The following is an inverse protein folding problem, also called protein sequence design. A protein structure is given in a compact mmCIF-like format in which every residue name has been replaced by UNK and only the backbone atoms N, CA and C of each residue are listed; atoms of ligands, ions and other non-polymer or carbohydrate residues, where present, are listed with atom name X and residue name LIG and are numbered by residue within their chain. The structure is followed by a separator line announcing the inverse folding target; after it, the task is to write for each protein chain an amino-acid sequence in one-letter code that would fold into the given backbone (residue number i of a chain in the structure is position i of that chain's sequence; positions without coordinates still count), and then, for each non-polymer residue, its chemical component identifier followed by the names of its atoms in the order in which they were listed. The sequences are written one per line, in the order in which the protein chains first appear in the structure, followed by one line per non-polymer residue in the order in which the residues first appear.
data_IF_200169624335
#
_entry.id   IF_200169624335
#
_cell.length_a   1.000
_cell.length_b   1.000
_cell.length_c   1.000
_cell.angle_alpha   90.00
_cell.angle_beta   90.00
_cell.angle_gamma   90.00
#
_symmetry.space_group_name_H-M   'P 1'
#
loop_
_entity.id
_entity.type
_entity.pdbx_description
1 polymer ?
#
# COMPACT_ATOMS: atom_id res chain seq x y z
N UNK A 1 -2.26 -48.52 39.14
CA UNK A 1 -1.08 -48.70 38.65
C UNK A 1 -0.63 -48.46 37.48
N UNK A 2 0.49 -47.46 37.54
CA UNK A 2 1.51 -46.72 36.63
C UNK A 2 1.12 -45.39 35.81
N UNK A 3 0.88 -44.36 36.34
CA UNK A 3 1.96 -43.08 35.65
C UNK A 3 2.48 -43.15 34.61
N UNK A 4 2.47 -42.28 33.42
CA UNK A 4 3.43 -41.24 33.44
C UNK A 4 2.72 -40.79 31.22
N UNK A 5 3.41 -39.70 31.63
CA UNK A 5 2.84 -37.87 32.17
C UNK A 5 2.07 -37.03 30.72
N UNK A 6 1.72 -36.17 31.32
CA UNK A 6 1.35 -34.82 30.56
C UNK A 6 2.19 -34.01 29.40
N UNK A 7 2.17 -33.56 28.73
CA UNK A 7 2.61 -32.65 27.72
C UNK A 7 3.38 -32.90 26.41
N UNK A 8 2.69 -33.00 25.33
CA UNK A 8 3.16 -31.92 24.82
C UNK A 8 1.89 -32.29 23.67
N UNK A 9 1.27 -31.54 22.98
CA UNK A 9 0.81 -30.41 21.77
C UNK A 9 -0.33 -29.83 21.96
N UNK A 10 0.27 -28.68 22.66
CA UNK A 10 0.57 -27.09 22.49
C UNK A 10 0.31 -27.28 20.94
N UNK A 11 -0.92 -27.19 20.39
CA UNK A 11 -1.57 -27.11 18.52
C UNK A 11 -1.58 -25.71 19.61
N UNK A 12 -0.42 -24.82 19.16
CA UNK A 12 -0.72 -23.34 18.49
C UNK A 12 -1.20 -23.60 17.08
N UNK A 13 -2.07 -23.89 16.81
CA UNK A 13 -2.53 -23.12 15.52
C UNK A 13 -2.65 -21.54 15.87
N UNK A 14 -1.38 -20.98 15.59
CA UNK A 14 -0.99 -19.45 14.90
C UNK A 14 -1.77 -19.78 13.76
N UNK A 15 -2.63 -18.79 13.99
CA UNK A 15 -3.23 -18.66 13.07
C UNK A 15 -1.92 -17.31 12.11
N UNK A 16 -0.96 -17.94 11.34
CA UNK A 16 -0.08 -16.97 10.20
C UNK A 16 -1.27 -16.73 9.89
N UNK A 17 -2.24 -15.47 10.15
CA UNK A 17 -2.57 -14.36 8.93
C UNK A 17 -0.94 -14.07 8.65
N UNK A 18 -0.30 -14.33 7.93
CA UNK A 18 0.16 -13.92 6.70
C UNK A 18 -0.65 -13.23 5.64
N UNK A 19 -1.31 -12.45 6.42
CA UNK A 19 -2.12 -11.99 4.61
C UNK A 19 -1.02 -11.76 4.28
N UNK A 20 -0.67 -12.25 2.70
CA UNK A 20 0.00 -11.99 1.82
C UNK A 20 0.45 -10.85 1.29
N UNK A 21 1.37 -10.18 1.74
CA UNK A 21 1.58 -8.86 1.75
C UNK A 21 1.30 -8.44 0.00
N UNK A 22 1.90 -9.32 -0.81
CA UNK A 22 1.26 -9.03 -2.11
C UNK A 22 0.46 -9.65 -2.56
N UNK A 23 -0.42 -8.82 -3.24
CA UNK A 23 -1.89 -9.69 -3.99
C UNK A 23 -1.24 -10.16 -5.64
N UNK A 24 -0.44 -9.53 -5.82
CA UNK A 24 0.28 -9.55 -7.83
C UNK A 24 1.34 -9.79 -7.54
N UNK A 25 1.93 -10.80 -8.02
CA UNK A 25 3.71 -11.56 -7.99
C UNK A 25 3.76 -11.19 -9.99
N UNK A 26 4.55 -10.68 -10.28
CA UNK A 26 5.23 -11.01 -11.57
C UNK A 26 6.75 -12.00 -11.16
N UNK A 27 6.88 -12.41 -12.29
CA UNK A 27 8.61 -13.01 -12.33
C UNK A 27 9.15 -12.16 -13.10
N UNK A 28 10.28 -12.08 -13.44
CA UNK A 28 11.33 -11.06 -13.99
C UNK A 28 11.37 -12.65 -15.19
N UNK A 29 11.23 -11.82 -17.05
CA UNK A 29 11.95 -12.16 -18.01
C UNK A 29 12.96 -12.04 -18.56
N UNK A 30 13.54 -12.37 -19.06
CA UNK A 30 14.70 -12.00 -20.56
C UNK A 30 13.90 -10.68 -20.74
N UNK A 31 14.64 -9.72 -20.67
CA UNK A 31 14.65 -8.34 -21.43
C UNK A 31 13.63 -7.82 -20.40
N UNK A 32 13.31 -7.83 -19.57
CA UNK A 32 12.30 -7.34 -18.29
C UNK A 32 13.16 -6.29 -17.49
N UNK A 33 12.45 -4.95 -17.33
CA UNK A 33 13.37 -3.77 -16.68
C UNK A 33 12.08 -3.30 -15.52
N UNK A 34 12.52 -2.87 -14.51
CA UNK A 34 11.73 -2.57 -13.59
C UNK A 34 10.78 -1.52 -14.22
N UNK A 35 11.22 -0.39 -15.47
CA UNK A 35 10.29 0.56 -16.04
C UNK A 35 9.46 -0.12 -17.19
N UNK A 36 9.61 -0.91 -17.80
CA UNK A 36 9.10 -1.99 -18.34
C UNK A 36 8.02 -2.57 -17.66
N UNK A 37 8.16 -2.93 -16.53
CA UNK A 37 7.17 -3.59 -15.70
C UNK A 37 5.94 -2.79 -15.16
N UNK A 38 6.48 -1.58 -15.14
CA UNK A 38 5.78 -0.46 -14.03
C UNK A 38 4.47 0.18 -15.20
N UNK A 39 5.27 -0.13 -16.47
CA UNK A 39 4.78 1.07 -17.78
C UNK A 39 3.32 0.60 -18.06
N UNK A 40 2.42 1.51 -17.80
CA UNK A 40 0.55 1.84 -17.80
C UNK A 40 -0.09 1.89 -16.73
N UNK A 41 1.04 1.20 -15.40
CA UNK A 41 0.38 1.23 -14.16
C UNK A 41 0.31 2.59 -13.47
N UNK A 42 -0.89 3.25 -13.19
CA UNK A 42 -1.10 4.56 -12.94
C UNK A 42 -0.59 4.75 -11.46
N UNK A 43 -0.82 3.85 -10.90
CA UNK A 43 -0.69 3.74 -9.19
C UNK A 43 0.77 3.05 -8.86
N UNK A 44 1.40 2.84 -9.68
CA UNK A 44 2.86 1.96 -9.35
C UNK A 44 3.79 2.75 -9.69
N UNK A 45 4.56 3.58 -9.46
CA UNK A 45 5.91 4.40 -9.23
C UNK A 45 6.89 3.34 -8.74
N UNK A 46 8.33 3.67 -9.39
CA UNK A 46 9.35 3.30 -9.29
C UNK A 46 9.71 3.02 -7.74
N UNK A 47 9.44 4.19 -6.88
CA UNK A 47 9.70 4.59 -5.62
C UNK A 47 8.61 3.18 -4.68
N UNK A 48 7.65 3.72 -5.48
CA UNK A 48 6.54 2.46 -4.67
C UNK A 48 6.91 1.15 -4.97
N UNK A 49 7.63 0.93 -6.00
CA UNK A 49 7.77 -0.87 -6.32
C UNK A 49 9.10 -1.37 -5.84
N UNK A 50 10.08 -0.12 -5.14
CA UNK A 50 11.17 -0.53 -4.41
C UNK A 50 10.58 -0.31 -3.17
N UNK A 51 9.49 0.13 -2.41
CA UNK A 51 9.35 0.03 -1.22
C UNK A 51 8.39 -1.48 -1.01
N UNK A 52 7.89 -1.77 -2.05
CA UNK A 52 7.09 -3.11 -1.91
C UNK A 52 8.26 -4.31 -2.18
N UNK A 53 8.81 -3.96 -2.47
CA UNK A 53 10.28 -5.32 -2.98
C UNK A 53 12.04 -4.33 -2.20
N UNK A 54 11.62 -4.53 -0.86
CA UNK A 54 12.79 -4.56 0.01
C UNK A 54 14.12 -4.97 -0.24
N UNK A 55 15.00 -4.46 -0.77
CA UNK A 55 16.02 -4.56 -1.32
C UNK A 55 16.29 -4.32 -2.93
N UNK A 56 15.09 -4.30 -3.43
CA UNK A 56 15.31 -4.18 -5.28
C UNK A 56 16.28 -3.66 -5.71
N UNK A 57 17.34 -4.05 -6.59
CA UNK A 57 18.03 -3.13 -7.17
C UNK A 57 17.18 -3.43 -9.09
N UNK A 58 16.97 -2.38 -9.26
CA UNK A 58 16.65 -2.13 -10.73
C UNK A 58 17.68 -2.59 -11.81
N UNK A 59 19.16 -2.23 -11.51
CA UNK A 59 20.17 -2.82 -12.23
C UNK A 59 21.04 -4.10 -12.27
N UNK A 60 20.25 -5.01 -11.29
CA UNK A 60 20.53 -5.90 -11.20
C UNK A 60 19.42 -6.82 -11.02
N UNK A 61 18.51 -6.78 -12.05
CA UNK A 61 17.01 -8.19 -12.36
C UNK A 61 17.95 -9.12 -12.51
N UNK A 62 17.55 -10.54 -11.95
CA UNK A 62 18.11 -12.10 -12.24
C UNK A 62 16.34 -12.39 -13.07
N UNK A 63 16.37 -13.25 -13.78
CA UNK A 63 15.37 -13.50 -14.28
C UNK A 63 14.84 -14.81 -13.32
N UNK A 64 13.62 -14.64 -13.36
CA UNK A 64 12.87 -15.71 -12.29
C UNK A 64 12.72 -15.54 -10.52
N UNK A 65 13.72 -14.00 -10.85
CA UNK A 65 13.44 -12.99 -9.97
C UNK A 65 11.72 -12.65 -9.78
N UNK A 66 11.21 -13.37 -8.65
CA UNK A 66 9.68 -12.53 -7.71
C UNK A 66 9.88 -10.92 -7.99
N UNK A 67 8.86 -10.41 -8.63
CA UNK A 67 8.50 -9.33 -7.74
C UNK A 67 6.95 -8.93 -7.39
N UNK A 68 6.53 -8.21 -6.07
CA UNK A 68 5.68 -7.41 -5.73
C UNK A 68 5.03 -6.38 -6.72
N UNK A 69 4.34 -6.49 -7.69
CA UNK A 69 3.35 -5.87 -8.80
C UNK A 69 2.25 -4.88 -8.00
N UNK A 70 1.41 -5.88 -7.07
CA UNK A 70 0.35 -4.94 -6.25
C UNK A 70 0.06 -6.13 -5.12
N UNK A 71 -0.21 -5.01 -4.27
CA UNK A 71 -0.25 -5.25 -2.49
C UNK A 71 -2.13 -5.33 -2.08
N UNK A 72 -2.54 -6.26 -1.64
CA UNK A 72 -3.73 -5.64 -1.11
C UNK A 72 -3.68 -5.29 0.21
N UNK A 73 -4.42 -4.21 0.63
CA UNK A 73 -4.24 -3.46 1.98
C UNK A 73 -3.60 -3.01 2.00
N UNK A 74 -2.41 -2.33 1.50
CA UNK A 74 -1.16 -1.38 1.36
C UNK A 74 -2.14 -0.12 1.70
N UNK A 75 -2.30 0.70 2.35
CA UNK A 75 -2.58 2.14 2.49
C UNK A 75 -1.12 2.59 2.47
N UNK A 76 -0.79 3.32 1.20
CA UNK A 76 0.43 4.46 0.72
C UNK A 76 0.50 5.07 1.83
N UNK A 77 1.43 5.40 2.59
CA UNK A 77 1.84 6.52 3.59
C UNK A 77 1.71 7.58 3.09
N UNK A 78 0.53 8.25 3.57
CA UNK A 78 0.22 9.69 3.58
C UNK A 78 1.97 10.74 4.03
N UNK A 79 2.15 11.42 2.61
CA UNK A 79 3.14 12.46 3.16
C UNK A 79 2.89 13.56 2.88
N UNK A 80 1.83 13.87 2.92
CA UNK A 80 1.26 15.81 2.88
C UNK A 80 -0.09 15.30 3.24
N UNK A 81 -0.04 16.17 4.49
CA UNK A 81 -1.74 16.10 4.53
C UNK A 81 -2.18 17.66 4.84
N UNK A 82 -3.67 17.74 5.00
CA UNK A 82 -3.77 19.42 5.08
C UNK A 82 -4.74 19.17 6.43
N UNK A 83 -5.04 19.37 7.34
CA UNK A 83 -5.49 19.60 8.66
C UNK A 83 -6.93 20.82 7.79
N UNK A 84 -7.75 19.85 8.19
CA UNK A 84 -9.30 20.67 7.64
C UNK A 84 -9.62 21.91 8.77
N UNK A 85 -9.62 22.96 8.34
CA UNK A 85 -10.03 24.48 8.82
C UNK A 85 -11.16 24.89 8.18
N UNK A 86 -12.41 25.94 9.24
CA UNK A 86 -13.29 26.39 8.93
C UNK A 86 -13.66 26.88 7.34
N UNK A 87 -14.11 26.74 7.07
CA UNK A 87 -15.20 27.60 5.08
C UNK A 87 -14.06 26.47 4.41
N UNK A 88 -13.46 24.95 4.52
CA UNK A 88 -12.49 24.81 3.75
C UNK A 88 -13.42 23.78 2.95
N UNK A 89 -13.88 23.36 1.95
CA UNK A 89 -14.92 22.27 1.19
C UNK A 89 -13.49 21.16 0.52
N UNK A 90 -14.02 20.10 0.62
CA UNK A 90 -13.34 19.32 -0.56
C UNK A 90 -12.95 19.22 -1.89
N UNK A 91 -14.19 20.57 -2.64
CA UNK A 91 -13.57 20.73 -3.67
C UNK A 91 -12.46 21.79 -4.01
N UNK A 92 -12.01 23.00 -2.83
CA UNK A 92 -11.29 23.76 -2.89
C UNK A 92 -10.15 22.68 -2.93
N UNK A 93 -9.96 21.95 -1.46
CA UNK A 93 -8.86 21.03 -0.92
C UNK A 93 -8.57 20.44 -2.16
N UNK A 94 -8.58 19.83 -3.27
CA UNK A 94 -8.24 18.58 -3.86
C UNK A 94 -8.09 19.60 -4.83
N UNK A 95 -8.85 20.50 -5.67
CA UNK A 95 -8.34 21.70 -7.05
C UNK A 95 -7.06 22.29 -6.81
N UNK A 96 -6.98 22.86 -5.13
CA UNK A 96 -5.81 23.78 -5.03
C UNK A 96 -4.62 22.59 -4.84
N UNK A 97 -4.53 21.54 -4.47
CA UNK A 97 -3.52 20.39 -4.80
C UNK A 97 -3.23 19.69 -5.69
N UNK A 98 -3.68 20.18 -6.76
CA UNK A 98 -3.81 19.42 -8.33
C UNK A 98 -4.44 17.75 -7.97
N UNK A 99 -5.27 17.36 -7.67
CA UNK A 99 -5.81 16.36 -7.50
C UNK A 99 -7.39 15.95 -8.00
N UNK A 100 -7.43 14.74 -8.97
CA UNK A 100 -9.26 14.77 -8.97
C UNK A 100 -9.55 14.61 -7.67
N UNK A 101 -11.04 14.34 -7.60
CA UNK A 101 -11.96 14.21 -6.68
C UNK A 101 -11.61 12.59 -6.08
N UNK A 102 -11.35 11.74 -7.48
CA UNK A 102 -11.56 10.06 -7.11
C UNK A 102 -9.87 10.14 -6.24
N UNK A 103 -9.26 10.44 -7.25
CA UNK A 103 -7.89 10.61 -5.90
C UNK A 103 -7.71 11.16 -4.76
N UNK A 104 -8.58 11.97 -4.18
CA UNK A 104 -8.63 12.23 -3.10
C UNK A 104 -9.23 11.52 -2.21
N UNK A 105 -10.68 11.13 -2.95
CA UNK A 105 -11.38 10.32 -1.92
C UNK A 105 -10.74 8.70 -1.71
N UNK A 106 -9.94 8.43 -2.44
CA UNK A 106 -9.45 6.89 -2.71
C UNK A 106 -8.46 7.52 -1.42
N UNK A 107 -7.85 8.38 -1.25
CA UNK A 107 -7.03 8.66 -0.55
C UNK A 107 -7.52 9.00 1.27
N UNK A 108 -8.57 9.33 0.83
CA UNK A 108 -8.80 9.79 2.17
C UNK A 108 -10.24 8.87 2.68
N UNK A 109 -10.42 7.29 2.62
CA UNK A 109 -11.30 6.27 2.84
C UNK A 109 -12.23 6.86 3.92
N UNK A 110 -13.53 6.56 3.89
CA UNK A 110 -14.32 7.33 4.76
C UNK A 110 -14.52 8.56 5.03
N UNK A 111 -14.28 9.32 4.47
CA UNK A 111 -14.31 10.76 4.33
C UNK A 111 -15.35 11.14 3.65
N UNK A 112 -16.70 11.99 4.55
CA UNK A 112 -17.28 12.71 4.15
C UNK A 112 -17.48 14.48 3.73
N UNK A 113 -17.37 14.22 2.81
CA UNK A 113 -17.40 16.20 2.04
C UNK A 113 -18.61 16.73 2.26
N UNK A 114 -19.60 16.13 2.79
CA UNK A 114 -20.91 17.01 3.44
C UNK A 114 -20.56 16.99 4.63
N UNK A 115 -19.71 16.64 5.20
CA UNK A 115 -19.91 16.48 6.93
C UNK A 115 -18.19 16.68 7.54
N UNK A 116 -17.30 17.55 6.32
CA UNK A 116 -16.20 17.92 7.05
C UNK A 116 -15.93 18.21 8.91
N UNK A 117 -15.01 17.72 9.65
CA UNK A 117 -14.62 17.74 10.78
C UNK A 117 -13.12 18.70 10.90
N UNK A 118 -13.53 20.28 11.39
CA UNK A 118 -12.74 20.49 11.34
C UNK A 118 -11.48 19.90 12.58
N UNK A 119 -10.24 20.74 12.43
CA UNK A 119 -9.24 19.94 12.59
C UNK A 119 -8.37 18.46 12.39
N UNK A 120 -9.37 17.86 11.46
CA UNK A 120 -9.18 16.16 11.47
C UNK A 120 -7.99 16.46 9.59
N UNK A 121 -7.57 15.57 9.28
CA UNK A 121 -6.27 15.64 8.52
C UNK A 121 -6.84 14.66 7.08
N UNK A 122 -6.58 15.23 6.20
CA UNK A 122 -6.96 14.81 4.86
C UNK A 122 -5.67 14.42 4.22
N UNK A 123 -5.15 13.63 3.07
CA UNK A 123 -4.32 13.33 2.84
C UNK A 123 -3.91 13.63 1.50
N UNK A 124 -2.98 14.44 0.85
CA UNK A 124 -2.81 15.20 -0.49
C UNK A 124 -1.86 15.00 -0.88
N UNK A 125 -0.72 13.81 -0.43
CA UNK A 125 -0.23 13.04 -1.23
C UNK A 125 0.36 11.92 -0.64
N UNK A 126 0.20 10.90 -1.57
CA UNK A 126 0.76 9.30 -1.04
C UNK A 126 2.40 9.06 -1.47
N UNK A 127 2.80 8.04 -0.74
CA UNK A 127 3.94 8.33 -1.33
C UNK A 127 3.60 6.23 -1.94
#
# INVERSE_FOLDING_TARGET
MKSAPFLFLLYCILAASAKDYCAIWQEVKSGDTCWGMIRGKTNLTLDILKQMNKGLDCDKLHVGQKMCMAITGFQLKCQKSHKITTGDTCFEIWTANGLSQQEFMDWNDGLDCDKLQIGKEVCLKRL
#
